data_IF_872477634975
#
_entry.id   IF_872477634975
#
_cell.length_a   1.000
_cell.length_b   1.000
_cell.length_c   1.000
_cell.angle_alpha   90.00
_cell.angle_beta   90.00
_cell.angle_gamma   90.00
#
_symmetry.space_group_name_H-M   'P 1'
#
loop_
_entity.id
_entity.type
_entity.pdbx_description
1 polymer ?
#
# COMPACT_ATOMS: atom_id res chain seq x y z
N UNK A 1 20.79 -1.21 9.09
CA UNK A 1 19.77 -1.40 7.91
C UNK A 1 18.16 -1.22 8.84
N UNK A 2 17.40 -0.26 8.75
CA UNK A 2 16.25 -0.35 9.62
C UNK A 2 15.20 -0.97 8.62
N UNK A 3 13.80 -1.37 9.43
CA UNK A 3 12.82 -1.52 8.65
C UNK A 3 12.46 -0.37 7.66
N UNK A 4 12.07 1.14 8.42
CA UNK A 4 11.95 2.26 7.22
C UNK A 4 12.38 1.90 6.21
N UNK A 5 13.76 1.82 6.27
CA UNK A 5 14.22 1.98 5.14
C UNK A 5 13.91 0.57 3.42
N UNK A 6 13.59 -0.39 4.20
CA UNK A 6 13.38 -1.53 3.52
C UNK A 6 12.04 -1.26 3.03
N UNK A 7 11.05 -0.28 3.69
CA UNK A 7 9.49 -0.43 3.17
C UNK A 7 9.50 -0.31 1.68
N UNK A 8 10.49 0.51 0.84
CA UNK A 8 9.96 0.68 -0.66
C UNK A 8 10.15 -0.31 -1.29
N UNK A 9 10.71 -1.74 -0.75
CA UNK A 9 11.62 -2.45 -1.18
C UNK A 9 10.37 -3.89 -0.99
N UNK A 10 9.17 -3.74 0.32
CA UNK A 10 8.54 -4.56 0.24
C UNK A 10 7.57 -4.83 -0.53
N UNK A 11 6.78 -5.98 -0.76
CA UNK A 11 5.60 -6.34 -1.40
C UNK A 11 4.29 -6.19 -0.53
N UNK A 12 3.39 -5.93 -1.21
CA UNK A 12 2.11 -5.43 -0.74
C UNK A 12 1.60 -6.09 0.04
N UNK A 13 1.48 -7.56 0.41
CA UNK A 13 1.24 -8.39 1.18
C UNK A 13 1.94 -8.44 2.53
N UNK A 14 3.72 -8.21 2.51
CA UNK A 14 4.42 -7.87 2.99
C UNK A 14 3.74 -6.46 3.79
N UNK A 15 3.66 -5.30 3.04
CA UNK A 15 3.53 -3.89 3.78
C UNK A 15 1.78 -4.01 4.41
N UNK A 16 0.95 -4.88 4.33
CA UNK A 16 -0.06 -5.05 4.97
C UNK A 16 0.24 -5.81 6.34
N UNK A 17 1.07 -6.59 6.05
CA UNK A 17 1.47 -7.47 7.38
C UNK A 17 1.96 -6.68 7.95
N UNK A 18 3.09 -6.12 7.71
CA UNK A 18 3.67 -4.93 8.86
C UNK A 18 2.69 -4.39 9.37
N UNK A 19 2.05 -3.58 8.62
CA UNK A 19 0.97 -2.80 8.85
C UNK A 19 0.33 -3.02 10.43
N UNK A 20 -0.58 -4.05 9.80
CA UNK A 20 -1.63 -4.73 10.59
C UNK A 20 -0.91 -5.35 12.36
N UNK A 21 0.52 -5.18 11.95
CA UNK A 21 1.06 -5.85 13.26
C UNK A 21 1.70 -4.68 14.59
N UNK A 22 2.03 -3.71 13.09
CA UNK A 22 2.71 -2.27 13.64
C UNK A 22 1.31 -1.53 14.78
N UNK A 23 0.28 -1.77 13.93
CA UNK A 23 -0.87 -1.08 14.93
C UNK A 23 -1.21 -2.09 16.16
N UNK A 24 -1.05 -3.54 15.86
CA UNK A 24 -1.60 -4.50 17.11
C UNK A 24 -0.40 -3.38 18.24
N UNK A 25 0.89 -4.01 17.73
CA UNK A 25 1.84 -3.16 19.01
C UNK A 25 1.97 -2.14 19.37
N UNK A 26 1.15 -1.53 18.77
CA UNK A 26 1.06 0.41 19.38
C UNK A 26 0.21 0.13 20.63
N UNK A 27 -1.11 -0.89 20.37
CA UNK A 27 -2.19 -1.14 21.12
C UNK A 27 -1.62 -1.90 22.55
N UNK A 28 -0.96 -2.92 21.98
CA UNK A 28 -0.79 -4.25 23.31
C UNK A 28 0.41 -4.34 23.28
N UNK A 29 1.86 -4.18 22.95
CA UNK A 29 2.98 -4.41 23.32
C UNK A 29 3.37 -3.60 24.39
N UNK A 30 4.50 -3.98 24.50
CA UNK A 30 5.74 -2.94 25.71
C UNK A 30 5.74 -1.84 25.49
N UNK A 31 6.71 -1.55 26.59
CA UNK A 31 6.75 0.17 26.12
C UNK A 31 7.80 0.89 25.09
N UNK A 32 9.04 -0.32 24.53
CA UNK A 32 9.67 -0.42 23.49
C UNK A 32 8.96 -0.85 22.31
N UNK A 33 8.01 -1.62 22.45
CA UNK A 33 7.27 -2.37 21.19
C UNK A 33 6.41 -1.13 20.32
N UNK A 34 5.73 -0.38 21.90
CA UNK A 34 4.74 0.67 20.89
C UNK A 34 5.25 1.58 21.24
N UNK A 35 6.82 2.38 21.16
CA UNK A 35 7.72 3.21 21.02
C UNK A 35 7.85 2.83 19.36
N UNK A 36 8.81 1.48 19.09
CA UNK A 36 8.88 1.47 17.48
C UNK A 36 7.52 1.12 16.50
N UNK A 37 6.45 1.13 17.19
CA UNK A 37 5.32 0.70 16.78
C UNK A 37 4.78 2.13 15.98
N UNK A 38 4.86 3.13 16.97
CA UNK A 38 4.77 4.57 16.96
C UNK A 38 5.48 5.18 15.71
N UNK A 39 6.94 4.84 15.17
CA UNK A 39 7.22 5.46 14.64
C UNK A 39 7.43 4.62 13.12
N UNK A 40 7.06 3.29 13.14
CA UNK A 40 6.43 2.55 11.91
C UNK A 40 5.14 2.83 11.57
N UNK A 41 4.32 2.77 11.94
CA UNK A 41 2.74 3.09 11.56
C UNK A 41 2.56 3.95 10.25
N UNK A 42 3.42 5.58 10.69
CA UNK A 42 3.13 6.45 9.32
C UNK A 42 3.72 5.72 8.40
N UNK A 43 4.58 5.39 8.48
CA UNK A 43 5.92 5.55 7.05
C UNK A 43 4.82 3.86 6.34
N UNK A 44 4.44 2.60 7.22
CA UNK A 44 3.99 1.80 6.49
C UNK A 44 2.42 2.57 5.95
N UNK A 45 1.32 3.35 6.68
CA UNK A 45 0.56 3.68 6.33
C UNK A 45 1.01 4.67 4.60
N UNK A 46 1.66 5.58 4.44
CA UNK A 46 1.60 6.03 3.23
C UNK A 46 2.01 5.31 2.21
N UNK A 47 3.11 4.36 2.73
CA UNK A 47 3.65 3.34 1.40
C UNK A 47 2.13 2.85 1.20
N UNK A 48 1.15 2.16 2.08
CA UNK A 48 0.23 1.50 1.65
C UNK A 48 -1.19 2.20 0.94
N UNK A 49 -1.16 3.48 1.40
CA UNK A 49 -2.20 4.34 0.66
C UNK A 49 -1.73 5.02 -0.79
N UNK A 50 0.09 5.16 -0.83
CA UNK A 50 0.52 5.32 -2.16
C UNK A 50 0.58 4.20 -3.34
N UNK A 51 0.39 2.87 -2.89
CA UNK A 51 -0.10 1.00 -3.75
C UNK A 51 -0.99 1.96 -4.28
N UNK A 52 -2.16 1.40 -3.05
CA UNK A 52 -3.62 1.84 -3.45
C UNK A 52 -3.70 2.61 -4.52
N UNK A 53 -3.15 3.76 -4.71
CA UNK A 53 -3.55 4.99 -5.46
C UNK A 53 -2.86 4.49 -6.99
N UNK A 54 -1.35 3.78 -6.94
CA UNK A 54 -1.16 3.53 -8.15
C UNK A 54 -1.87 2.27 -8.52
N UNK A 55 -2.57 1.92 -7.65
CA UNK A 55 -3.70 0.24 -8.53
C UNK A 55 -4.82 0.90 -9.30
N UNK A 56 -5.16 2.21 -8.69
CA UNK A 56 -6.62 2.66 -8.78
C UNK A 56 -6.01 3.69 -10.32
N UNK A 57 -4.93 4.19 -10.37
CA UNK A 57 -4.72 4.99 -11.67
C UNK A 57 -4.71 4.09 -12.69
N UNK A 58 -3.85 2.54 -12.37
CA UNK A 58 -3.85 1.58 -13.82
C UNK A 58 -5.24 1.34 -14.09
N UNK A 59 -5.65 0.64 -12.69
CA UNK A 59 -7.46 0.53 -13.15
C UNK A 59 -8.01 1.44 -13.85
N UNK A 60 -7.73 2.51 -13.92
CA UNK A 60 -8.38 3.58 -14.49
C UNK A 60 -7.81 3.82 -15.83
N UNK A 61 -6.82 3.71 -15.93
CA UNK A 61 -6.14 3.69 -17.27
C UNK A 61 -6.32 2.28 -18.30
N UNK A 62 -6.63 1.02 -17.66
CA UNK A 62 -6.87 0.06 -18.52
C UNK A 62 -8.35 -0.07 -18.64
N UNK A 63 -9.74 0.66 -18.09
CA UNK A 63 -10.94 0.64 -18.27
C UNK A 63 -11.12 1.83 -19.70
N UNK A 64 -10.55 2.50 -19.20
CA UNK A 64 -10.57 3.96 -20.46
C UNK A 64 -10.05 3.07 -21.88
N UNK A 65 -8.56 2.43 -21.54
CA UNK A 65 -8.34 1.84 -22.70
C UNK A 65 -9.57 0.46 -23.35
N UNK A 66 -9.99 -0.30 -22.52
CA UNK A 66 -11.30 -1.12 -23.32
C UNK A 66 -12.23 -0.56 -23.65
N UNK A 67 -12.94 1.16 -22.89
CA UNK A 67 -13.83 1.38 -23.83
C UNK A 67 -13.23 1.83 -24.82
N UNK A 68 -12.33 2.56 -25.20
CA UNK A 68 -11.70 2.63 -26.49
C UNK A 68 -11.77 1.76 -28.00
N UNK A 69 -11.20 0.80 -27.52
CA UNK A 69 -11.73 -0.41 -28.16
C UNK A 69 -12.67 -1.23 -28.15
N UNK A 70 -13.68 -1.06 -27.42
CA UNK A 70 -15.36 -1.47 -27.89
C UNK A 70 -15.55 -0.35 -28.80
N UNK A 71 -15.68 0.97 -28.29
CA UNK A 71 -16.19 1.72 -29.03
C UNK A 71 -15.42 1.98 -30.50
N UNK A 72 -14.49 1.21 -31.00
CA UNK A 72 -13.57 1.27 -31.92
C UNK A 72 -14.27 -0.15 -32.76
N UNK A 73 -14.34 -0.94 -32.12
CA UNK A 73 -15.27 -2.15 -32.70
C UNK A 73 -16.44 -2.13 -32.87
N UNK A 74 -17.15 -1.24 -32.49
CA UNK A 74 -18.73 -1.16 -32.84
C UNK A 74 -18.59 0.10 -33.88
N UNK A 75 -17.64 0.49 -34.10
CA UNK A 75 -17.77 1.83 -35.54
C UNK A 75 -17.16 1.11 -36.76
N UNK A 76 -16.76 -0.31 -37.16
CA UNK A 76 -16.17 -0.66 -37.89
C UNK A 76 -17.42 -1.85 -38.52
#
# INVERSE_FOLDING_TARGET
MSLIDRIPTLADDEVATFLANARRLAESGDDKQRAAAAELVPALEAEAEARHDARQERAKAKRAATRRATLRSQAA
#
